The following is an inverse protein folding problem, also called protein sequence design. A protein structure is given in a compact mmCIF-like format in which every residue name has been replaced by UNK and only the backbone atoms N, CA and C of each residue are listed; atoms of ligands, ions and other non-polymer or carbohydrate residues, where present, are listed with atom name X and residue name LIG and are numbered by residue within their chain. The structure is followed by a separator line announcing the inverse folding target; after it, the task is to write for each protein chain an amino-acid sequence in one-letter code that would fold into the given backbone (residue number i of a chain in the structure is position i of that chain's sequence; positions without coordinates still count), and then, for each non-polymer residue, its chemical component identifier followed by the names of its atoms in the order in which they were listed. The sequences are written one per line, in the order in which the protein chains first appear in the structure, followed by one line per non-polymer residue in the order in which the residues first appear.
data_IF_421326424062
#
_entry.id   IF_421326424062
#
_cell.length_a   1.000
_cell.length_b   1.000
_cell.length_c   1.000
_cell.angle_alpha   90.00
_cell.angle_beta   90.00
_cell.angle_gamma   90.00
#
_symmetry.space_group_name_H-M   'P 1'
#
loop_
_entity.id
_entity.type
_entity.pdbx_description
1 polymer ?
#
# COMPACT_ATOMS: atom_id res chain seq x y z
N UNK A 1 -21.40 -20.65 1.79
CA UNK A 1 -20.02 -20.00 2.97
C UNK A 1 -19.74 -18.90 1.64
N UNK A 2 -19.48 -17.37 2.04
CA UNK A 2 -19.19 -16.50 1.03
C UNK A 2 -17.38 -15.97 1.69
N UNK A 3 -16.53 -16.78 0.15
CA UNK A 3 -15.33 -16.88 0.74
C UNK A 3 -14.44 -15.47 -0.43
N UNK A 4 -14.12 -14.99 0.69
CA UNK A 4 -13.14 -13.79 -0.19
C UNK A 4 -11.51 -13.40 0.04
N UNK A 5 -10.81 -13.43 -0.59
CA UNK A 5 -9.41 -13.20 -0.74
C UNK A 5 -8.97 -11.51 -1.77
N UNK A 6 -8.04 -11.57 -0.59
CA UNK A 6 -7.97 -9.92 -1.07
C UNK A 6 -6.37 -10.29 -1.15
N UNK A 7 -5.62 -9.51 -2.01
CA UNK A 7 -3.82 -9.42 -1.98
C UNK A 7 -3.37 -7.63 -1.55
N UNK A 8 -2.72 -7.68 -0.67
CA UNK A 8 -1.92 -6.34 -0.78
C UNK A 8 -0.94 -6.05 -1.86
N UNK A 9 -1.48 -4.73 -2.24
CA UNK A 9 -1.11 -3.97 -3.45
C UNK A 9 -0.21 -2.78 -3.42
N UNK A 10 -0.72 -1.70 -2.96
CA UNK A 10 0.34 -0.77 -2.83
C UNK A 10 0.26 0.09 -1.44
N UNK A 11 0.52 1.09 -1.08
CA UNK A 11 0.29 1.83 0.28
C UNK A 11 -0.37 3.09 -0.50
N UNK A 12 -1.13 3.36 0.71
CA UNK A 12 -2.23 4.70 0.23
C UNK A 12 -1.16 5.86 0.54
N UNK A 13 -1.05 6.65 -0.72
CA UNK A 13 -0.43 8.12 -0.72
C UNK A 13 -1.36 9.28 -0.10
N UNK A 14 -1.01 10.20 0.54
CA UNK A 14 -2.35 11.38 0.73
C UNK A 14 -1.84 12.77 -0.14
N UNK A 15 -3.15 12.85 -0.95
CA UNK A 15 -2.79 13.97 -2.17
C UNK A 15 -3.78 15.13 -1.40
N UNK A 16 -3.75 16.16 -2.31
CA UNK A 16 -3.79 17.74 -2.28
C UNK A 16 -5.95 17.75 -1.83
N UNK A 17 -6.63 16.54 -2.49
CA UNK A 17 -7.83 16.23 -2.48
C UNK A 17 -8.14 16.21 -1.17
N UNK A 18 -7.36 15.15 -0.41
CA UNK A 18 -7.69 14.46 0.80
C UNK A 18 -7.05 15.85 1.90
N UNK A 19 -6.51 16.24 1.84
CA UNK A 19 -5.88 17.32 2.59
C UNK A 19 -6.82 18.44 2.79
N UNK A 20 -7.94 18.92 1.47
CA UNK A 20 -8.86 19.59 1.31
C UNK A 20 -9.76 19.47 2.03
N UNK A 21 -10.07 17.99 1.76
CA UNK A 21 -11.57 17.45 2.75
C UNK A 21 -11.52 17.21 4.15
N UNK A 22 -10.58 17.53 4.74
CA UNK A 22 -10.24 17.61 6.19
C UNK A 22 -9.74 18.82 6.58
N UNK A 23 -9.84 19.70 5.23
CA UNK A 23 -9.92 21.15 6.03
C UNK A 23 -8.24 21.65 6.60
N UNK A 24 -7.43 20.33 6.46
CA UNK A 24 -6.15 20.84 7.39
C UNK A 24 -4.57 20.70 6.33
N UNK A 25 -3.95 21.83 6.40
CA UNK A 25 -3.42 22.15 5.66
C UNK A 25 -2.02 21.52 5.51
N UNK A 26 -1.86 21.00 7.13
CA UNK A 26 -0.69 20.17 7.30
C UNK A 26 -0.70 18.84 7.59
N UNK A 27 -2.09 18.25 6.75
CA UNK A 27 -2.06 16.50 6.97
C UNK A 27 -1.71 15.95 6.03
N UNK A 28 -0.81 16.18 4.54
CA UNK A 28 0.22 15.55 3.67
C UNK A 28 1.60 15.49 4.21
N UNK A 29 1.85 16.35 5.14
CA UNK A 29 3.03 16.25 5.82
C UNK A 29 2.88 14.82 7.47
N UNK A 30 2.08 15.57 7.84
CA UNK A 30 1.29 15.02 8.98
C UNK A 30 1.51 13.52 8.86
N UNK A 31 0.37 12.86 7.52
CA UNK A 31 0.34 11.85 7.23
C UNK A 31 1.95 10.86 6.96
N UNK A 32 2.83 11.62 5.92
CA UNK A 32 3.91 11.02 5.49
C UNK A 32 4.81 11.11 6.60
N UNK A 33 4.84 11.77 8.06
CA UNK A 33 6.21 11.76 8.60
C UNK A 33 5.36 10.17 9.81
N UNK A 34 4.08 10.08 9.88
CA UNK A 34 3.26 9.33 10.77
C UNK A 34 3.89 7.68 10.36
N UNK A 35 4.45 7.80 8.93
CA UNK A 35 4.99 6.45 7.90
C UNK A 35 3.37 5.41 8.56
N UNK A 36 2.35 5.41 8.76
CA UNK A 36 1.39 4.44 8.72
C UNK A 36 0.36 4.64 7.49
N UNK A 37 0.50 4.47 6.19
CA UNK A 37 -0.34 5.01 5.31
C UNK A 37 -1.61 4.06 4.82
N UNK A 38 -1.32 3.22 5.54
CA UNK A 38 -2.37 1.77 5.26
C UNK A 38 -1.78 1.08 3.77
N UNK A 39 -2.91 0.44 3.14
CA UNK A 39 -2.97 -0.39 1.55
C UNK A 39 -3.95 -0.21 1.05
N UNK A 40 -3.75 -0.18 -0.11
CA UNK A 40 -4.62 -0.93 -0.82
C UNK A 40 -4.57 -2.42 -1.27
N UNK A 41 -5.84 -2.70 -1.38
CA UNK A 41 -5.90 -4.21 -1.44
C UNK A 41 -6.50 -4.64 -2.98
N UNK A 42 -6.22 -6.04 -3.83
CA UNK A 42 -6.21 -6.35 -4.73
C UNK A 42 -7.48 -7.10 -4.79
N UNK A 43 -8.58 -7.32 -5.58
CA UNK A 43 -9.81 -8.05 -5.43
C UNK A 43 -9.60 -9.66 -5.96
N UNK A 44 -9.08 -10.46 -5.15
CA UNK A 44 -8.76 -12.02 -5.89
C UNK A 44 -10.01 -12.90 -6.08
N UNK A 45 -10.64 -12.66 -5.18
CA UNK A 45 -12.15 -13.52 -5.06
C UNK A 45 -13.04 -12.66 -4.26
N UNK A 46 -14.28 -12.53 -5.47
CA UNK A 46 -15.63 -11.07 -5.01
C UNK A 46 -16.23 -12.16 -3.70
N UNK A 47 -16.99 -11.30 -2.67
CA UNK A 47 -18.10 -12.00 -1.82
C UNK A 47 -18.18 -10.78 -0.94
N UNK A 48 -18.84 -10.65 0.35
CA UNK A 48 -19.17 -9.59 0.90
C UNK A 48 -18.22 -9.79 2.63
N UNK A 49 -17.99 -8.84 3.00
CA UNK A 49 -17.56 -9.14 4.55
C UNK A 49 -18.10 -7.63 4.78
N UNK A 50 -18.27 -7.95 6.22
CA UNK A 50 -18.96 -7.14 7.81
C UNK A 50 -17.78 -6.63 8.64
N UNK A 51 -18.12 -5.81 9.29
CA UNK A 51 -17.25 -5.57 10.69
C UNK A 51 -16.87 -6.85 11.71
N UNK A 52 -16.04 -7.30 11.75
CA UNK A 52 -15.78 -8.70 12.71
C UNK A 52 -15.80 -9.71 12.50
N UNK A 53 -15.51 -9.70 11.19
CA UNK A 53 -15.37 -10.92 10.53
C UNK A 53 -14.36 -11.48 10.67
N UNK A 54 -13.48 -12.74 10.91
CA UNK A 54 -12.26 -13.06 10.70
C UNK A 54 -11.53 -13.04 9.45
N UNK A 55 -10.22 -12.41 9.87
CA UNK A 55 -8.87 -12.42 8.76
C UNK A 55 -7.90 -13.46 8.84
N UNK A 56 -7.58 -14.04 8.01
CA UNK A 56 -6.85 -15.15 8.14
C UNK A 56 -5.60 -14.91 6.93
N UNK A 57 -4.61 -14.47 6.90
CA UNK A 57 -3.22 -14.70 6.43
C UNK A 57 -3.20 -16.14 5.73
N UNK A 58 -3.57 -16.38 4.37
CA UNK A 58 -3.24 -17.50 3.53
C UNK A 58 -1.65 -17.71 2.79
N UNK A 59 -1.43 -16.49 2.34
CA UNK A 59 0.04 -16.66 1.69
C UNK A 59 0.83 -15.62 2.35
N UNK A 60 1.74 -15.92 2.25
CA UNK A 60 3.43 -14.74 2.78
C UNK A 60 4.32 -14.49 1.71
N UNK A 61 4.73 -13.83 0.68
CA UNK A 61 5.57 -13.96 -0.49
C UNK A 61 6.84 -14.25 0.17
N UNK A 62 8.01 -14.74 -0.02
CA UNK A 62 9.22 -14.56 0.20
C UNK A 62 10.36 -13.55 0.76
N UNK A 63 9.83 -12.95 0.05
CA UNK A 63 10.27 -10.98 0.24
C UNK A 63 9.87 -10.76 0.82
N UNK A 64 11.10 -10.04 1.74
CA UNK A 64 10.45 -9.03 3.19
C UNK A 64 10.19 -8.11 2.76
N UNK A 65 9.71 -7.26 1.65
CA UNK A 65 9.65 -6.03 1.39
C UNK A 65 7.34 -5.68 2.46
N UNK A 66 7.86 -4.71 3.30
CA UNK A 66 6.29 -4.16 3.53
C UNK A 66 6.11 -2.85 2.30
N UNK A 67 4.26 -2.76 2.83
CA UNK A 67 3.94 -1.73 2.27
C UNK A 67 5.08 -0.77 3.00
N UNK A 68 5.20 -0.29 4.33
CA UNK A 68 6.16 0.67 4.80
C UNK A 68 7.33 1.08 3.77
N UNK A 69 7.89 0.20 3.41
CA UNK A 69 9.29 0.33 2.86
C UNK A 69 8.86 0.63 1.56
N UNK A 70 7.91 0.79 0.84
CA UNK A 70 7.16 1.12 -0.52
C UNK A 70 7.03 2.69 -0.55
N UNK A 71 5.91 2.50 0.95
CA UNK A 71 5.73 4.17 1.04
C UNK A 71 6.98 5.07 1.83
N UNK A 72 7.80 4.17 2.14
CA UNK A 72 9.81 4.93 2.57
C UNK A 72 10.12 5.67 0.97
N UNK A 73 10.08 4.63 0.38
CA UNK A 73 10.72 5.05 -0.65
C UNK A 73 9.95 6.29 -1.73
N UNK A 74 9.08 6.21 -1.70
CA UNK A 74 7.69 7.20 -2.41
C UNK A 74 8.59 8.59 -1.80
N UNK A 75 8.30 8.68 -0.55
CA UNK A 75 8.55 9.46 0.02
C UNK A 75 10.30 9.83 -0.01
N UNK A 76 10.82 9.80 -0.31
CA UNK A 76 12.21 9.76 -0.87
C UNK A 76 13.74 8.79 -0.56
N UNK A 77 12.92 7.98 0.35
CA UNK A 77 14.31 6.58 0.59
C UNK A 77 14.40 5.78 -0.39
N UNK A 78 15.60 5.92 -1.14
CA UNK A 78 16.14 5.02 -1.62
C UNK A 78 17.07 3.75 -1.49
N UNK A 79 17.07 3.36 -0.27
CA UNK A 79 18.14 2.26 -0.12
C UNK A 79 17.64 0.77 -0.41
N UNK A 80 16.43 0.78 -0.66
CA UNK A 80 15.66 -0.66 -0.58
C UNK A 80 14.82 -0.87 -2.45
N UNK A 81 15.48 0.10 -3.02
CA UNK A 81 14.93 0.15 -4.42
C UNK A 81 15.04 -0.89 -5.44
N UNK A 82 16.38 -1.76 -5.12
CA UNK A 82 16.59 -3.18 -5.70
C UNK A 82 15.65 -3.94 -5.54
N UNK A 83 15.08 -4.38 -4.00
CA UNK A 83 14.31 -5.03 -3.60
C UNK A 83 13.30 -4.77 -3.89
N UNK A 84 12.67 -3.82 -4.04
CA UNK A 84 11.54 -3.38 -4.33
C UNK A 84 11.02 -3.47 -5.85
N UNK A 85 12.05 -3.57 -7.02
CA UNK A 85 11.91 -3.82 -8.16
C UNK A 85 11.17 -5.38 -8.45
N UNK A 86 11.57 -5.54 -7.28
CA UNK A 86 11.46 -7.44 -7.21
C UNK A 86 10.29 -8.27 -6.84
N UNK A 87 9.08 -7.20 -6.04
CA UNK A 87 8.28 -7.79 -5.55
C UNK A 87 7.14 -7.69 -6.48
N UNK A 88 6.42 -8.96 -7.48
CA UNK A 88 5.73 -9.36 -8.51
C UNK A 88 4.41 -8.26 -7.52
N UNK A 89 4.06 -8.42 -6.68
CA UNK A 89 2.72 -7.86 -6.08
C UNK A 89 2.18 -6.73 -6.33
N UNK A 90 2.92 -5.63 -6.68
CA UNK A 90 2.89 -4.20 -6.63
C UNK A 90 2.27 -3.65 -8.02
N UNK A 91 1.00 -2.52 -8.05
CA UNK A 91 0.54 -2.71 -9.24
C UNK A 91 1.56 -1.96 -10.13
N UNK A 92 0.67 -2.41 -11.55
CA UNK A 92 1.31 -1.61 -12.54
C UNK A 92 2.16 -0.24 -12.88
N UNK A 93 1.33 0.58 -11.81
CA UNK A 93 1.91 1.70 -11.88
C UNK A 93 3.16 1.91 -11.09
N UNK A 94 3.29 1.27 -9.67
CA UNK A 94 4.93 1.27 -9.13
C UNK A 94 5.37 0.59 -9.30
N UNK A 95 5.50 -0.62 -10.42
CA UNK A 95 6.22 -0.96 -11.33
C UNK A 95 6.98 -0.32 -12.35
N UNK A 96 6.04 0.79 -13.17
CA UNK A 96 6.33 1.91 -13.67
C UNK A 96 7.56 2.79 -13.19
N UNK A 97 6.73 3.14 -11.64
CA UNK A 97 7.77 4.29 -11.50
C UNK A 97 8.98 4.00 -11.03
N UNK A 98 9.33 2.79 -9.86
CA UNK A 98 10.48 2.28 -10.16
C UNK A 98 11.01 2.16 -10.99
N UNK A 99 10.74 1.63 -12.33
CA UNK A 99 11.70 1.19 -13.43
C UNK A 99 12.27 2.67 -14.13
N UNK A 100 11.92 3.85 -13.91
CA UNK A 100 11.95 4.87 -13.83
C UNK A 100 13.48 5.50 -13.04
N UNK A 101 13.65 4.94 -11.81
CA UNK A 101 14.40 5.27 -10.79
C UNK A 101 16.09 4.51 -10.92
#
# INVERSE_FOLDING_TARGET
MLFRSLEVSEPRIPCRVFAGFWDRATLIKDFTDARRSGAYLRIIQEGEISAGDEIKVIHRPEHDVSIKDIFDAKAGERGKIAQLKQVPELSDQYKEWLAKL
#
